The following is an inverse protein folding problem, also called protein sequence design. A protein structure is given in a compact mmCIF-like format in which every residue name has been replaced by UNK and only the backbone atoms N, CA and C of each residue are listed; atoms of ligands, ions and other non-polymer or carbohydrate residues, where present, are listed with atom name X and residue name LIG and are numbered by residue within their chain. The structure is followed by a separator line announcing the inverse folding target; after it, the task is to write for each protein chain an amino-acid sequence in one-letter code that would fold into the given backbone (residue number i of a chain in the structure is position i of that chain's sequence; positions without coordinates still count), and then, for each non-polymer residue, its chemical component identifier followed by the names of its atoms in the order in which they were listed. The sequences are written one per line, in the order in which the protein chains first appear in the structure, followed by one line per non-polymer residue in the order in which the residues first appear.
data_IF_988699581002
#
_entry.id   IF_988699581002
#
_cell.length_a   1.000
_cell.length_b   1.000
_cell.length_c   1.000
_cell.angle_alpha   90.00
_cell.angle_beta   90.00
_cell.angle_gamma   90.00
#
_symmetry.space_group_name_H-M   'P 1'
#
loop_
_entity.id
_entity.type
_entity.pdbx_description
1 polymer ?
#
# COMPACT_ATOMS: atom_id res chain seq x y z
N UNK A 1 -7.63 -9.66 19.65
CA UNK A 1 -7.21 -8.89 18.36
C UNK A 1 -6.06 -7.87 18.19
N UNK A 2 -5.31 -7.92 17.32
CA UNK A 2 -3.75 -7.16 17.42
C UNK A 2 -4.49 -5.82 16.46
N UNK A 3 -4.00 -4.45 17.09
CA UNK A 3 -4.16 -3.50 16.58
C UNK A 3 -3.06 -2.84 15.65
N UNK A 4 -3.20 -3.27 13.75
CA UNK A 4 -2.45 -2.21 13.56
C UNK A 4 -1.85 -1.34 13.07
N UNK A 5 -2.76 -0.32 14.27
CA UNK A 5 -3.03 1.46 14.05
C UNK A 5 -1.57 1.53 15.12
N UNK A 6 -0.90 -0.21 16.25
CA UNK A 6 -0.53 0.31 16.89
C UNK A 6 0.87 0.28 16.53
N UNK A 7 1.65 1.20 16.74
CA UNK A 7 3.37 1.31 16.56
C UNK A 7 4.37 1.01 17.27
N UNK A 8 3.72 0.68 18.60
CA UNK A 8 4.38 0.46 19.75
C UNK A 8 5.13 -0.57 19.37
N UNK A 9 6.49 -1.12 20.16
CA UNK A 9 7.41 -1.50 20.56
C UNK A 9 8.51 -0.60 19.71
N UNK A 10 9.87 -1.80 20.66
CA UNK A 10 11.15 -1.08 20.31
C UNK A 10 12.16 -2.11 20.64
N UNK A 11 12.91 -2.24 19.24
CA UNK A 11 14.19 -3.06 19.63
C UNK A 11 15.04 -2.59 20.81
N UNK A 12 14.81 -1.32 21.39
CA UNK A 12 16.04 -0.84 21.91
C UNK A 12 15.64 -1.50 23.40
N UNK A 13 16.24 -0.77 24.88
CA UNK A 13 15.44 -0.84 25.70
C UNK A 13 14.76 0.26 26.28
N UNK A 14 13.24 -0.30 26.51
CA UNK A 14 12.02 0.37 26.80
C UNK A 14 11.78 0.29 28.16
N UNK A 15 11.83 -1.41 28.97
CA UNK A 15 11.94 -1.33 30.42
C UNK A 15 12.94 -1.81 30.85
N UNK A 16 13.84 -1.23 31.55
CA UNK A 16 15.35 -1.28 32.02
C UNK A 16 16.07 -1.47 30.36
N UNK A 17 16.71 -2.77 30.48
CA UNK A 17 17.41 -3.34 29.30
C UNK A 17 17.10 -4.45 28.22
N UNK A 18 15.18 -4.26 28.26
CA UNK A 18 14.17 -5.41 27.42
C UNK A 18 13.84 -4.72 26.75
N UNK A 19 13.59 -5.20 25.30
CA UNK A 19 13.10 -4.70 24.50
C UNK A 19 11.84 -4.61 24.45
N UNK A 20 10.75 -3.85 23.76
CA UNK A 20 9.36 -3.85 24.28
C UNK A 20 9.15 -4.93 22.64
N UNK A 21 8.60 -5.93 22.54
CA UNK A 21 8.26 -6.86 21.55
C UNK A 21 6.79 -7.10 21.29
N UNK A 22 6.20 -6.48 21.99
CA UNK A 22 4.66 -6.10 22.22
C UNK A 22 4.19 -6.41 20.32
N UNK A 23 4.76 -5.56 19.48
CA UNK A 23 4.19 -5.59 17.78
C UNK A 23 5.45 -6.26 17.24
N UNK A 24 6.09 -7.26 17.75
CA UNK A 24 7.49 -8.11 16.38
C UNK A 24 6.44 -9.23 16.00
N UNK A 25 6.66 -9.31 14.44
CA UNK A 25 5.89 -10.73 14.34
C UNK A 25 7.00 -11.25 13.52
N UNK A 26 7.48 -12.86 13.69
CA UNK A 26 7.85 -13.34 13.07
C UNK A 26 7.56 -14.81 12.46
N UNK A 27 7.30 -14.89 11.04
CA UNK A 27 6.96 -15.63 10.42
C UNK A 27 8.03 -16.62 9.72
N UNK A 28 7.69 -17.69 9.67
CA UNK A 28 8.88 -18.76 9.22
C UNK A 28 8.04 -19.77 7.52
N UNK A 29 8.39 -19.76 6.50
CA UNK A 29 8.22 -20.31 5.74
C UNK A 29 9.50 -21.12 4.76
N UNK A 30 9.65 -22.45 4.15
CA UNK A 30 9.79 -23.62 3.28
C UNK A 30 9.96 -23.03 1.89
N UNK A 31 10.64 -22.52 1.16
CA UNK A 31 10.53 -21.90 0.24
C UNK A 31 11.52 -23.12 -0.70
N UNK A 32 11.10 -23.52 -2.24
CA UNK A 32 11.61 -24.49 -3.06
C UNK A 32 12.56 -23.59 -4.08
N UNK A 33 13.88 -24.26 -4.71
CA UNK A 33 14.08 -23.40 -6.06
C UNK A 33 13.04 -23.35 -7.13
N UNK A 34 13.54 -22.10 -7.41
CA UNK A 34 12.55 -21.71 -8.65
C UNK A 34 11.60 -20.41 -7.78
N UNK A 35 11.26 -20.84 -6.06
CA UNK A 35 10.48 -19.86 -5.89
C UNK A 35 10.95 -18.18 -5.62
N UNK A 36 10.14 -17.32 -5.91
CA UNK A 36 10.36 -15.99 -6.13
C UNK A 36 9.86 -15.52 -5.17
N UNK A 37 10.61 -14.34 -4.06
CA UNK A 37 10.80 -13.54 -2.85
C UNK A 37 10.54 -12.22 -3.11
N UNK A 38 9.62 -11.55 -2.78
CA UNK A 38 9.90 -10.34 -2.77
C UNK A 38 9.45 -8.89 -1.42
N UNK A 39 9.91 -8.13 -1.09
CA UNK A 39 9.70 -7.17 -0.12
C UNK A 39 9.70 -5.89 -0.36
N UNK A 40 8.41 -5.17 0.06
CA UNK A 40 7.71 -4.30 -0.71
C UNK A 40 7.55 -3.26 0.55
N UNK A 41 8.01 -1.81 -0.24
CA UNK A 41 7.85 -0.78 0.80
C UNK A 41 5.97 -0.42 0.76
N UNK A 42 5.57 0.00 2.08
CA UNK A 42 4.17 0.85 2.27
C UNK A 42 3.87 1.46 1.45
N UNK A 43 4.31 2.24 0.53
CA UNK A 43 4.15 3.27 -0.76
C UNK A 43 3.97 2.29 -2.06
N UNK A 44 4.19 0.85 -1.94
CA UNK A 44 3.70 0.02 -2.73
C UNK A 44 2.68 -0.64 -2.79
N UNK A 45 2.58 -1.29 -1.54
CA UNK A 45 1.47 -2.17 -1.03
C UNK A 45 0.14 -1.66 -0.69
N UNK A 46 0.41 -0.61 -0.01
CA UNK A 46 -1.09 -0.17 -0.32
C UNK A 46 -2.05 0.46 -1.15
N UNK A 47 -1.05 0.91 -2.10
CA UNK A 47 -1.76 1.28 -3.77
C UNK A 47 -2.17 -0.05 -3.77
N UNK A 48 -1.96 -0.90 -3.38
CA UNK A 48 -3.21 -2.92 -4.26
C UNK A 48 -4.46 -2.53 -3.27
N UNK A 49 -4.30 -1.44 -2.09
CA UNK A 49 -5.43 -1.42 -1.39
C UNK A 49 -6.82 -0.99 -2.49
N UNK A 50 -7.83 -1.78 -2.19
CA UNK A 50 -8.97 -1.12 -3.01
C UNK A 50 -9.92 -0.07 -2.77
N UNK A 51 -9.33 -0.06 -1.51
CA UNK A 51 -9.79 1.54 -0.69
C UNK A 51 -9.38 2.62 -1.07
N UNK A 52 -7.97 2.41 -1.32
CA UNK A 52 -6.54 3.09 -1.49
C UNK A 52 -7.01 3.47 -2.89
N UNK A 53 -7.40 2.22 -3.93
CA UNK A 53 -7.46 2.68 -5.12
C UNK A 53 -9.27 3.37 -5.23
N UNK A 54 -10.20 3.32 -4.51
CA UNK A 54 -11.26 4.07 -4.67
C UNK A 54 -12.08 3.10 -5.23
N UNK A 55 -12.01 1.44 -5.15
CA UNK A 55 -12.68 0.82 -5.91
C UNK A 55 -14.11 0.19 -4.66
N UNK A 56 -13.57 0.36 -3.55
CA UNK A 56 -14.71 0.20 -2.22
C UNK A 56 -14.05 1.07 -1.21
N UNK A 57 -15.67 0.87 -0.33
CA UNK A 57 -15.45 1.38 0.83
C UNK A 57 -15.94 0.64 2.13
N UNK A 58 -15.34 0.72 2.97
CA UNK A 58 -15.06 -0.14 4.30
C UNK A 58 -16.40 0.12 4.64
N UNK A 59 -17.24 -1.44 5.39
CA UNK A 59 -18.46 -1.31 5.98
C UNK A 59 -18.16 -0.68 7.02
N UNK A 60 -19.33 -0.28 7.71
CA UNK A 60 -19.07 0.89 8.79
C UNK A 60 -20.08 -0.21 9.76
N UNK A 61 -19.22 -0.85 10.93
CA UNK A 61 -20.07 -1.65 12.21
C UNK A 61 -20.85 -0.36 13.14
N UNK A 62 -22.36 -1.37 13.20
CA UNK A 62 -23.08 -0.08 14.08
C UNK A 62 -22.40 0.12 15.64
N UNK A 63 -21.32 -0.04 15.58
CA UNK A 63 -21.13 0.69 17.22
C UNK A 63 -20.18 1.92 17.40
N UNK A 64 -20.04 1.82 15.69
CA UNK A 64 -19.49 3.64 15.35
C UNK A 64 -21.02 4.86 15.60
N UNK A 65 -21.73 4.51 15.96
CA UNK A 65 -23.23 5.25 15.85
C UNK A 65 -23.59 5.43 17.24
N UNK A 66 -22.54 5.35 18.22
CA UNK A 66 -22.82 5.83 19.96
C UNK A 66 -22.30 7.47 19.65
N UNK A 67 -21.55 8.21 19.37
CA UNK A 67 -21.22 9.75 18.77
C UNK A 67 -22.07 10.32 18.18
N UNK A 68 -22.85 9.98 17.36
CA UNK A 68 -23.83 10.37 16.31
C UNK A 68 -25.73 10.12 16.82
N UNK A 69 -26.07 10.40 17.47
CA UNK A 69 -27.35 10.52 17.76
C UNK A 69 -27.86 11.66 17.20
N UNK A 70 -28.59 11.76 16.09
CA UNK A 70 -29.08 12.74 15.00
C UNK A 70 -29.65 12.41 13.97
N UNK A 71 -31.09 11.00 14.17
CA UNK A 71 -31.96 11.39 13.64
C UNK A 71 -32.12 10.86 12.06
N UNK A 72 -32.09 9.87 11.40
CA UNK A 72 -32.70 9.45 9.93
C UNK A 72 -34.19 10.43 9.95
N UNK A 73 -34.06 11.83 9.72
CA UNK A 73 -35.32 12.12 8.69
C UNK A 73 -36.03 12.06 7.30
N UNK A 74 -36.65 11.80 6.67
CA UNK A 74 -36.81 11.81 5.44
C UNK A 74 -37.01 13.10 5.00
N UNK A 75 -36.44 13.14 4.11
CA UNK A 75 -36.18 14.44 2.96
C UNK A 75 -37.38 15.35 3.01
N UNK A 76 -37.50 16.52 4.02
CA UNK A 76 -37.87 17.31 3.48
C UNK A 76 -37.52 18.86 3.24
N UNK A 77 -38.29 19.37 2.53
CA UNK A 77 -37.65 20.84 1.41
C UNK A 77 -37.52 21.88 2.73
N UNK A 78 -36.64 22.67 3.17
CA UNK A 78 -36.47 23.76 3.31
C UNK A 78 -35.19 24.67 2.70
N UNK A 79 -36.13 25.51 2.06
CA UNK A 79 -35.86 27.02 1.20
C UNK A 79 -34.66 27.35 2.28
N UNK A 80 -33.34 28.28 1.51
CA UNK A 80 -32.62 29.21 1.95
C UNK A 80 -31.09 28.70 1.63
N UNK A 81 -30.77 29.33 0.33
CA UNK A 81 -29.53 29.72 -0.49
C UNK A 81 -28.40 30.02 0.86
N UNK A 82 -27.49 28.82 0.35
CA UNK A 82 -25.96 28.88 0.14
C UNK A 82 -24.93 27.80 -0.05
N UNK A 83 -25.50 27.06 -0.64
CA UNK A 83 -25.10 25.24 -0.63
C UNK A 83 -24.89 24.99 -2.49
N UNK A 84 -24.63 25.63 -2.86
CA UNK A 84 -24.03 25.77 -4.59
C UNK A 84 -22.65 25.70 -4.40
N UNK A 85 -22.02 24.67 -4.10
CA UNK A 85 -20.98 23.60 -4.50
C UNK A 85 -20.80 22.52 -3.85
N UNK A 86 -21.94 21.84 -3.61
CA UNK A 86 -21.83 20.52 -3.94
C UNK A 86 -23.32 19.94 -4.55
N UNK A 87 -23.01 20.25 -5.75
CA UNK A 87 -23.81 19.40 -6.65
C UNK A 87 -23.62 19.70 -7.86
N UNK A 88 -22.19 19.10 -8.48
CA UNK A 88 -22.13 18.55 -9.97
C UNK A 88 -21.12 18.00 -10.14
N UNK A 89 -20.64 16.45 -10.22
CA UNK A 89 -21.92 15.82 -11.48
C UNK A 89 -21.80 14.15 -10.81
N UNK A 90 -23.05 13.55 -11.64
CA UNK A 90 -23.08 12.31 -11.69
C UNK A 90 -21.93 10.88 -11.69
N UNK A 91 -21.70 10.25 -10.65
CA UNK A 91 -21.63 8.82 -11.18
C UNK A 91 -22.36 8.35 -9.71
N UNK A 92 -23.36 7.02 -10.15
CA UNK A 92 -24.55 6.39 -9.84
C UNK A 92 -23.60 5.31 -9.29
N UNK A 93 -22.51 5.03 -8.68
CA UNK A 93 -21.73 3.91 -8.56
C UNK A 93 -21.78 3.92 -7.27
N UNK A 94 -22.71 3.30 -6.48
CA UNK A 94 -22.97 2.87 -5.17
C UNK A 94 -21.17 1.73 -5.26
N UNK A 95 -20.14 2.16 -4.51
CA UNK A 95 -19.09 1.38 -4.51
C UNK A 95 -19.67 0.09 -3.47
N UNK A 96 -18.93 -1.15 -3.64
CA UNK A 96 -19.29 -2.11 -2.82
C UNK A 96 -18.29 -1.99 -1.40
N UNK A 97 -19.49 -2.46 -0.56
CA UNK A 97 -19.13 -2.45 0.89
C UNK A 97 -18.08 -3.29 1.14
N UNK A 98 -16.70 -3.44 2.04
CA UNK A 98 -16.28 -4.59 2.29
C UNK A 98 -15.41 -4.43 3.66
N UNK A 99 -16.42 -5.97 4.22
CA UNK A 99 -15.35 -5.57 5.28
C UNK A 99 -13.21 -5.61 5.31
N UNK A 100 -12.88 -5.92 6.48
CA UNK A 100 -11.45 -6.23 6.21
C UNK A 100 -10.91 -7.40 6.12
N UNK A 101 -11.57 -8.65 5.91
CA UNK A 101 -11.36 -9.78 5.38
C UNK A 101 -11.07 -10.16 3.85
N UNK A 102 -12.49 -9.63 3.56
CA UNK A 102 -12.50 -9.07 2.19
C UNK A 102 -11.51 -8.29 1.19
N UNK A 103 -11.44 -7.23 1.77
CA UNK A 103 -10.90 -6.21 1.28
C UNK A 103 -8.99 -6.61 1.26
N UNK A 104 -8.43 -7.63 2.35
CA UNK A 104 -7.27 -7.87 2.44
C UNK A 104 -7.00 -8.84 1.00
N UNK A 105 -8.43 -9.56 1.11
CA UNK A 105 -8.35 -10.74 -0.27
C UNK A 105 -8.48 -10.23 -1.99
N UNK A 106 -9.04 -9.48 -1.95
CA UNK A 106 -9.24 -8.14 -2.88
C UNK A 106 -7.55 -7.65 -3.27
N UNK A 107 -7.28 -6.86 -2.33
CA UNK A 107 -6.16 -6.63 -2.36
C UNK A 107 -5.11 -8.13 -2.93
N UNK A 108 -4.96 -9.16 -2.40
CA UNK A 108 -4.19 -9.77 -2.78
C UNK A 108 -4.30 -10.79 -4.27
N UNK A 109 -5.79 -10.71 -4.53
CA UNK A 109 -6.28 -11.00 -6.08
C UNK A 109 -5.45 -10.10 -7.03
N UNK A 110 -5.40 -8.71 -6.60
CA UNK A 110 -4.89 -7.50 -7.44
C UNK A 110 -3.66 -7.84 -7.64
N UNK A 111 -3.09 -8.23 -6.51
CA UNK A 111 -1.47 -8.14 -6.51
C UNK A 111 -1.08 -9.20 -7.18
N UNK A 112 -1.72 -10.47 -7.43
CA UNK A 112 -1.71 -11.63 -8.06
C UNK A 112 -1.90 -11.61 -9.60
N UNK A 113 -2.67 -10.83 -9.54
CA UNK A 113 -3.03 -10.68 -11.14
C UNK A 113 -1.42 -9.30 -11.95
N UNK A 114 -1.35 -8.41 -11.30
CA UNK A 114 -0.50 -7.41 -12.00
C UNK A 114 0.80 -8.39 -11.29
N UNK A 115 1.55 -9.29 -10.60
CA UNK A 115 2.80 -9.89 -10.70
C UNK A 115 2.45 -10.92 -11.75
N UNK A 116 1.06 -11.51 -12.06
CA UNK A 116 1.03 -12.69 -13.62
C UNK A 116 1.14 -12.02 -14.59
N UNK A 117 0.53 -11.06 -15.24
CA UNK A 117 -0.12 -10.10 -16.11
C UNK A 117 0.53 -9.02 -16.51
N UNK A 118 0.92 -8.33 -15.38
CA UNK A 118 1.32 -6.90 -15.30
C UNK A 118 -0.40 -5.94 -15.77
N UNK A 119 -0.25 -4.75 -16.07
CA UNK A 119 -1.57 -3.59 -16.34
C UNK A 119 -1.62 -3.62 -17.75
N UNK A 120 -0.68 -3.94 -18.57
CA UNK A 120 -1.05 -4.54 -20.18
C UNK A 120 -0.65 -5.78 -20.41
N UNK A 121 -1.33 -6.04 -21.59
CA UNK A 121 -1.56 -7.66 -22.23
C UNK A 121 -0.17 -8.31 -21.89
N UNK A 122 -0.23 -9.81 -21.53
CA UNK A 122 1.06 -10.22 -21.42
C UNK A 122 2.08 -10.72 -22.16
N UNK A 123 3.52 -9.93 -22.33
CA UNK A 123 4.00 -10.28 -23.60
C UNK A 123 4.72 -11.41 -23.61
N UNK A 124 5.03 -12.16 -21.75
CA UNK A 124 5.83 -13.29 -21.75
C UNK A 124 5.13 -14.41 -21.17
N UNK A 125 5.80 -15.37 -21.08
CA UNK A 125 4.89 -16.65 -20.20
C UNK A 125 5.15 -16.95 -19.11
N UNK A 126 6.29 -16.39 -18.72
CA UNK A 126 7.44 -16.21 -17.22
C UNK A 126 7.64 -15.14 -17.02
N UNK A 127 7.42 -15.08 -16.02
CA UNK A 127 7.84 -13.48 -15.20
C UNK A 127 8.93 -13.99 -14.74
N UNK A 128 10.15 -12.55 -15.27
CA UNK A 128 11.56 -12.76 -14.18
C UNK A 128 10.94 -11.88 -13.31
N UNK A 129 12.22 -11.91 -11.99
CA UNK A 129 12.26 -10.60 -10.92
C UNK A 129 12.25 -9.49 -11.62
N UNK A 130 12.85 -9.15 -12.25
CA UNK A 130 12.87 -7.88 -12.91
C UNK A 130 11.26 -7.08 -13.44
N UNK A 131 10.73 -8.15 -13.73
CA UNK A 131 9.38 -7.95 -14.64
C UNK A 131 8.37 -7.96 -13.13
N UNK A 132 8.50 -8.49 -12.61
CA UNK A 132 8.14 -8.31 -11.15
C UNK A 132 7.88 -6.80 -10.56
N UNK A 133 9.38 -6.57 -10.17
CA UNK A 133 9.90 -5.10 -9.52
C UNK A 133 9.12 -4.11 -10.42
N UNK A 134 9.19 -4.12 -11.43
CA UNK A 134 8.75 -3.55 -12.59
C UNK A 134 7.25 -3.28 -12.59
N UNK A 135 6.40 -4.32 -13.03
CA UNK A 135 4.72 -4.36 -12.91
C UNK A 135 4.40 -3.69 -11.34
N UNK A 136 4.75 -4.16 -10.31
CA UNK A 136 4.64 -3.47 -9.24
C UNK A 136 4.26 -2.00 -8.92
N UNK A 137 6.10 -1.55 -9.40
CA UNK A 137 6.03 0.04 -9.27
C UNK A 137 5.46 0.54 -9.89
N UNK A 138 5.08 0.02 -11.60
CA UNK A 138 4.24 0.67 -12.36
C UNK A 138 3.03 0.95 -12.38
N UNK A 139 2.31 -0.19 -11.47
CA UNK A 139 1.18 -0.05 -11.35
C UNK A 139 0.57 0.69 -10.10
N UNK A 140 1.37 0.61 -8.78
CA UNK A 140 1.54 1.91 -8.04
C UNK A 140 1.80 3.32 -8.39
N UNK A 141 2.82 3.72 -9.35
CA UNK A 141 2.66 4.39 -10.52
C UNK A 141 1.41 5.32 -10.92
N UNK A 142 1.03 4.15 -12.11
CA UNK A 142 -0.19 4.41 -12.54
C UNK A 142 -1.00 4.78 -11.82
N UNK A 143 -1.53 4.36 -10.78
CA UNK A 143 -2.66 4.27 -9.76
C UNK A 143 -3.01 5.94 -9.21
N UNK A 144 -1.86 5.97 -9.22
CA UNK A 144 -1.20 7.65 -8.55
C UNK A 144 -0.90 8.85 -9.19
N UNK A 145 -0.80 8.32 -10.74
CA UNK A 145 -0.94 9.33 -11.86
C UNK A 145 -1.40 10.77 -11.93
N UNK A 146 -2.95 10.43 -11.48
CA UNK A 146 -3.92 11.59 -11.32
C UNK A 146 -3.61 12.64 -10.28
N UNK A 147 -3.06 12.20 -9.27
CA UNK A 147 -2.27 12.74 -7.39
C UNK A 147 -1.04 13.47 -7.94
N UNK A 148 -0.54 13.10 -8.73
CA UNK A 148 1.10 13.65 -9.48
C UNK A 148 0.93 14.58 -10.16
N UNK A 149 0.56 14.39 -11.17
CA UNK A 149 -0.25 15.57 -12.18
C UNK A 149 -0.99 16.87 -11.26
N UNK A 150 -1.84 16.52 -10.59
CA UNK A 150 -2.38 17.56 -10.04
C UNK A 150 -1.61 18.55 -8.82
N UNK A 151 -0.27 17.66 -8.30
CA UNK A 151 0.79 18.70 -7.69
C UNK A 151 1.75 18.90 -7.85
N UNK A 152 2.18 18.48 -9.49
CA UNK A 152 2.85 18.69 -10.28
C UNK A 152 2.84 19.79 -10.66
N UNK A 153 1.47 20.60 -11.29
CA UNK A 153 0.94 21.91 -11.95
C UNK A 153 1.88 23.02 -11.17
N UNK A 154 2.28 23.41 -12.71
CA UNK A 154 2.72 24.94 -11.93
C UNK A 154 1.86 26.07 -11.43
N UNK A 155 0.64 25.96 -12.17
CA UNK A 155 -0.39 26.80 -11.47
C UNK A 155 -0.62 26.83 -10.08
N UNK A 156 -0.62 26.07 -9.34
CA UNK A 156 -0.83 25.55 -8.15
C UNK A 156 0.10 26.20 -7.16
N UNK A 157 1.22 26.51 -7.60
CA UNK A 157 2.09 27.55 -6.69
C UNK A 157 2.12 28.84 -7.13
N UNK A 158 2.54 29.46 -8.74
CA UNK A 158 2.33 30.34 -9.16
C UNK A 158 2.11 31.89 -7.84
N UNK A 159 0.75 31.43 -7.38
CA UNK A 159 -0.07 32.63 -7.11
C UNK A 159 -0.31 32.91 -5.25
N UNK A 160 1.25 31.58 -4.83
CA UNK A 160 0.74 32.02 -3.12
C UNK A 160 1.60 32.57 -2.73
N UNK A 161 2.91 33.33 -3.82
CA UNK A 161 3.48 34.75 -3.41
C UNK A 161 2.52 35.89 -3.00
N UNK A 162 1.67 36.24 -3.27
CA UNK A 162 0.46 37.51 -3.47
C UNK A 162 -0.57 37.36 -2.41
N UNK A 163 -0.95 35.88 -1.38
CA UNK A 163 -1.61 35.60 -0.88
C UNK A 163 -1.69 35.66 0.42
N UNK A 164 -2.85 36.11 1.05
CA UNK A 164 -2.75 36.35 2.88
C UNK A 164 -2.12 34.99 3.75
N UNK A 165 -1.60 34.88 4.88
CA UNK A 165 -1.88 33.71 5.26
C UNK A 165 -3.20 32.90 5.57
N UNK A 166 -4.29 33.33 5.37
CA UNK A 166 -6.01 33.00 5.21
C UNK A 166 -5.89 32.27 3.63
N UNK A 167 -6.21 33.08 2.93
CA UNK A 167 -6.50 32.34 1.89
C UNK A 167 -4.87 31.15 1.37
N UNK A 168 -3.92 31.52 1.68
CA UNK A 168 -3.01 30.01 1.31
C UNK A 168 -3.22 28.73 2.32
N UNK A 169 -3.85 29.07 3.49
CA UNK A 169 -4.53 27.78 4.15
C UNK A 169 -5.63 27.34 3.56
N UNK A 170 -6.72 28.28 3.33
CA UNK A 170 -7.34 27.73 2.30
C UNK A 170 -7.37 27.13 0.98
N UNK A 171 -6.38 27.33 0.18
CA UNK A 171 -6.21 26.63 -0.63
C UNK A 171 -5.62 25.45 -0.50
N UNK A 172 -4.45 25.53 0.42
CA UNK A 172 -3.72 24.47 1.07
C UNK A 172 -5.23 23.19 1.40
N UNK A 173 -6.02 23.39 2.04
CA UNK A 173 -7.64 22.64 2.36
C UNK A 173 -8.23 21.85 0.63
N UNK A 174 -8.33 22.98 -0.33
CA UNK A 174 -9.54 22.38 -1.39
C UNK A 174 -7.94 21.89 -2.08
N UNK A 175 -7.00 22.19 -2.48
CA UNK A 175 -6.03 21.01 -3.02
C UNK A 175 -5.86 19.56 -2.14
N UNK A 176 -5.66 19.30 -1.14
CA UNK A 176 -5.91 17.97 0.18
C UNK A 176 -7.33 17.49 -0.04
N UNK A 177 -8.42 18.32 0.05
CA UNK A 177 -9.61 17.65 -0.59
C UNK A 177 -9.54 16.83 -1.87
N UNK A 178 -9.36 17.69 -2.98
CA UNK A 178 -9.14 17.33 -4.16
C UNK A 178 -7.85 16.15 -4.33
N UNK A 179 -6.95 15.88 -3.57
CA UNK A 179 -6.36 15.01 -3.88
C UNK A 179 -6.88 13.70 -3.10
N UNK A 180 -7.36 14.02 -1.80
CA UNK A 180 -8.35 12.88 -1.10
C UNK A 180 -9.47 12.05 -2.23
N UNK A 181 -10.00 12.78 -3.08
CA UNK A 181 -10.64 12.14 -3.65
C UNK A 181 -10.27 11.04 -4.79
N UNK A 182 -8.68 11.68 -5.25
CA UNK A 182 -8.39 10.50 -6.43
C UNK A 182 -7.79 9.71 -5.64
N UNK A 183 -7.40 8.11 -6.29
CA UNK A 183 -7.06 7.23 -5.76
C UNK A 183 -5.68 7.33 -5.80
N UNK A 184 -4.77 6.15 -5.16
CA UNK A 184 -3.40 5.96 -5.20
C UNK A 184 -2.97 6.81 -3.57
N UNK A 185 -1.84 5.90 -3.35
CA UNK A 185 -1.09 6.47 -2.25
C UNK A 185 0.21 7.36 -2.89
N UNK A 186 0.90 8.56 -2.22
CA UNK A 186 1.76 9.50 -2.48
C UNK A 186 3.00 8.96 -1.70
N UNK A 187 3.81 8.12 -1.10
CA UNK A 187 4.53 7.53 -0.43
C UNK A 187 5.92 7.00 -1.21
N UNK A 188 6.86 6.59 -0.59
CA UNK A 188 8.17 6.22 -0.87
C UNK A 188 7.92 4.87 -1.56
N UNK A 189 7.90 4.13 -3.03
CA UNK A 189 7.97 3.23 -3.16
C UNK A 189 8.96 2.37 -3.70
N UNK A 190 9.46 1.36 -2.63
CA UNK A 190 10.95 0.44 -3.13
C UNK A 190 9.94 -1.11 -3.39
N UNK A 191 10.77 -1.92 -4.19
CA UNK A 191 10.25 -3.23 -4.41
C UNK A 191 12.01 -3.83 -4.74
N UNK A 192 11.93 -4.64 -3.69
CA UNK A 192 13.51 -6.11 -3.64
C UNK A 192 12.92 -7.21 -4.08
N UNK A 193 13.18 -8.13 -5.00
CA UNK A 193 12.70 -9.27 -5.28
C UNK A 193 13.85 -10.36 -5.68
N UNK A 194 14.06 -11.20 -5.12
CA UNK A 194 15.14 -12.24 -5.74
C UNK A 194 14.46 -13.79 -5.92
N UNK A 195 14.80 -14.63 -7.02
CA UNK A 195 14.70 -15.74 -7.05
C UNK A 195 15.81 -16.92 -6.58
N UNK A 196 15.15 -17.58 -5.64
CA UNK A 196 15.57 -18.97 -4.71
C UNK A 196 16.12 -19.66 -5.73
N UNK A 197 17.55 -20.09 -5.70
CA UNK A 197 18.14 -21.08 -6.12
C UNK A 197 19.56 -21.01 -5.91
N UNK A 198 19.85 -22.39 -6.84
CA UNK A 198 21.43 -22.72 -6.01
C UNK A 198 22.32 -21.39 -7.18
N UNK A 199 22.74 -20.54 -7.11
CA UNK A 199 23.55 -19.62 -7.70
C UNK A 199 24.74 -19.83 -8.03
N UNK A 200 25.45 -20.30 -8.88
CA UNK A 200 26.86 -20.84 -9.58
C UNK A 200 27.94 -19.40 -8.58
N UNK A 201 28.62 -19.91 -7.45
CA UNK A 201 29.30 -18.86 -7.58
C UNK A 201 30.80 -18.91 -8.36
N UNK A 202 30.78 -17.71 -9.40
CA UNK A 202 32.26 -17.38 -10.31
C UNK A 202 33.09 -17.78 -10.00
N UNK A 203 33.75 -18.31 -10.06
CA UNK A 203 34.66 -19.51 -9.62
C UNK A 203 36.01 -18.56 -9.56
N UNK A 204 35.92 -17.31 -9.18
CA UNK A 204 37.48 -16.87 -9.06
C UNK A 204 37.95 -15.84 -7.33
N UNK A 205 36.57 -16.33 -6.72
CA UNK A 205 36.40 -15.59 -5.28
C UNK A 205 36.09 -16.68 -3.77
N UNK A 206 36.28 -17.74 -4.34
CA UNK A 206 35.86 -18.94 -3.43
C UNK A 206 37.14 -19.81 -3.13
N UNK A 207 38.61 -19.09 -2.55
CA UNK A 207 39.26 -19.51 -2.06
C UNK A 207 39.65 -19.06 -0.60
N UNK A 208 38.30 -19.02 0.04
CA UNK A 208 37.92 -19.25 1.90
C UNK A 208 36.73 -19.95 2.20
N UNK A 209 35.84 -20.05 1.01
CA UNK A 209 34.59 -21.12 1.58
C UNK A 209 34.31 -22.50 1.39
N UNK A 210 36.05 -22.96 1.12
CA UNK A 210 35.97 -24.59 1.23
C UNK A 210 35.56 -24.94 2.87
N UNK A 211 34.11 -24.87 3.32
CA UNK A 211 33.87 -26.08 4.12
C UNK A 211 32.37 -26.75 3.78
N UNK A 212 33.14 -28.01 2.89
CA UNK A 212 32.02 -28.88 3.18
C UNK A 212 30.62 -29.01 3.47
N UNK A 213 29.63 -29.28 2.56
CA UNK A 213 28.71 -30.21 2.54
C UNK A 213 28.62 -31.34 1.16
N UNK A 214 29.71 -32.43 1.47
CA UNK A 214 29.81 -33.80 0.93
C UNK A 214 28.44 -34.16 1.74
N UNK A 215 26.89 -34.51 0.98
CA UNK A 215 25.84 -35.08 0.76
C UNK A 215 24.90 -34.81 0.21
N UNK A 216 24.45 -35.03 -0.93
CA UNK A 216 23.71 -34.90 -1.73
C UNK A 216 21.87 -34.31 -1.30
N UNK A 217 22.04 -33.42 -0.04
CA UNK A 217 20.55 -33.28 0.12
C UNK A 217 21.01 -31.77 -0.32
N UNK A 218 19.17 -31.76 -0.66
CA UNK A 218 18.79 -30.59 -1.36
C UNK A 218 18.13 -29.45 0.21
N UNK A 219 18.81 -28.47 0.52
CA UNK A 219 19.04 -27.28 1.51
C UNK A 219 17.50 -27.23 1.33
N UNK A 220 16.50 -27.47 2.24
CA UNK A 220 15.33 -26.76 1.97
C UNK A 220 15.66 -24.93 2.50
N UNK A 221 15.64 -24.50 1.79
CA UNK A 221 16.16 -22.83 1.73
C UNK A 221 15.36 -22.73 3.06
N UNK A 222 15.15 -22.09 4.18
CA UNK A 222 14.26 -21.49 5.16
C UNK A 222 14.62 -20.11 5.31
N UNK A 223 13.07 -19.25 4.87
CA UNK A 223 13.38 -17.59 4.94
C UNK A 223 12.97 -17.35 6.27
N UNK A 224 13.16 -16.22 6.90
CA UNK A 224 13.00 -15.65 7.95
C UNK A 224 12.53 -14.15 7.75
N UNK A 225 10.91 -13.92 8.27
CA UNK A 225 10.45 -12.43 8.00
C UNK A 225 10.35 -12.57 9.19
N UNK A 226 11.13 -10.98 9.88
CA UNK A 226 11.14 -9.89 10.75
C UNK A 226 10.16 -8.90 10.60
N UNK A 227 9.00 -8.83 10.64
CA UNK A 227 8.39 -7.64 10.53
C UNK A 227 7.79 -6.76 11.68
N UNK A 228 8.41 -5.54 11.93
CA UNK A 228 7.80 -4.44 12.93
C UNK A 228 6.71 -3.82 12.28
N UNK A 229 5.82 -3.60 12.76
CA UNK A 229 4.44 -2.57 12.30
C UNK A 229 4.78 -1.23 12.71
N UNK A 230 4.95 -0.29 11.82
CA UNK A 230 4.85 1.00 12.06
C UNK A 230 3.55 1.59 12.01
#
# INVERSE_FOLDING_TARGET
MRDMRDAGGALGPVDGTNPQLHNLTCSMTFVEPDDVIFITSDGVSDNFDPVVGKFCVIKKTEYDNKENNGIVKPVQMYNGNDWEFSRTRACNATLPCVDAEQRHELMLLRMGDIVSNGILPPSALVVSTSTLCHNLIQFARQLSMAKRRTLEDPELYKNEKHLTKHEQRNRRRMVRAKLSEMPGKLDHASVVAFKVGLWPVDSECASQASMRLENGKLLDAVVFFLVFSV
#
